data_IF_059739804398
#
_entry.id   IF_059739804398
#
_cell.length_a   1.000
_cell.length_b   1.000
_cell.length_c   1.000
_cell.angle_alpha   90.00
_cell.angle_beta   90.00
_cell.angle_gamma   90.00
#
_symmetry.space_group_name_H-M   'P 1'
#
loop_
_entity.id
_entity.type
_entity.pdbx_description
1 polymer ?
#
# COMPACT_ATOMS: atom_id res chain seq x y z
N UNK A 1 3.94 11.14 4.98
CA UNK A 1 2.94 12.09 5.63
C UNK A 1 1.57 10.69 5.23
N UNK A 2 1.49 10.20 4.40
CA UNK A 2 0.56 8.65 4.09
C UNK A 2 0.16 7.87 5.23
N UNK A 3 1.71 7.65 5.98
CA UNK A 3 1.18 6.32 6.49
C UNK A 3 0.33 7.07 7.80
N UNK A 4 0.73 8.13 8.20
CA UNK A 4 0.06 8.83 9.31
C UNK A 4 -0.91 9.03 9.37
N UNK A 5 -1.74 9.51 8.09
CA UNK A 5 -2.70 9.63 7.78
C UNK A 5 -3.98 8.00 7.45
N UNK A 6 -3.49 7.09 7.05
CA UNK A 6 -3.48 5.67 7.23
C UNK A 6 -3.92 5.65 8.88
N UNK A 7 -3.25 5.40 9.58
CA UNK A 7 -3.05 5.34 11.11
C UNK A 7 -4.07 6.15 11.69
N UNK A 8 -4.40 7.54 11.20
CA UNK A 8 -5.29 8.59 11.93
C UNK A 8 -7.14 7.82 11.24
N UNK A 9 -6.77 7.06 9.87
CA UNK A 9 -8.20 6.67 9.82
C UNK A 9 -8.53 5.56 10.45
N UNK A 10 -7.31 4.76 11.63
CA UNK A 10 -7.52 3.57 11.99
C UNK A 10 -6.92 2.43 11.65
N UNK A 11 -6.17 2.54 10.68
CA UNK A 11 -5.29 1.69 9.69
C UNK A 11 -4.37 1.37 10.84
N UNK A 12 -4.11 0.29 11.18
CA UNK A 12 -2.68 -0.49 12.09
C UNK A 12 -1.79 -1.25 11.13
N UNK A 13 -0.59 -0.32 10.48
CA UNK A 13 0.64 -1.22 9.35
C UNK A 13 1.51 -0.88 10.06
N UNK A 14 2.76 -2.49 9.73
CA UNK A 14 4.17 -2.22 9.61
C UNK A 14 4.64 -1.83 8.66
N UNK A 15 5.78 -0.64 8.53
CA UNK A 15 6.28 -0.38 7.48
C UNK A 15 7.60 -0.36 8.11
N UNK A 16 8.51 -1.26 8.34
CA UNK A 16 9.83 -1.39 7.85
C UNK A 16 10.80 -1.51 7.27
N UNK A 17 11.75 -0.18 6.99
CA UNK A 17 12.59 -0.29 5.61
C UNK A 17 13.92 -1.67 5.98
N UNK A 18 14.48 -1.90 4.65
CA UNK A 18 15.35 -2.98 4.95
C UNK A 18 16.49 -2.16 5.41
N UNK A 19 17.00 -2.59 7.68
CA UNK A 19 17.73 -1.91 8.39
C UNK A 19 19.01 -3.20 7.76
N UNK A 20 18.93 -4.01 7.67
CA UNK A 20 19.77 -5.17 7.94
C UNK A 20 19.10 -6.85 7.22
N UNK A 21 20.22 -7.99 6.78
CA UNK A 21 20.02 -8.61 6.66
C UNK A 21 19.32 -9.65 7.31
N UNK A 22 19.08 -9.37 9.18
CA UNK A 22 18.47 -10.03 9.90
C UNK A 22 16.99 -9.53 9.99
N UNK A 23 16.28 -8.23 9.34
CA UNK A 23 15.34 -7.64 9.66
C UNK A 23 14.89 -7.47 7.97
N UNK A 24 14.56 -8.53 6.98
CA UNK A 24 13.59 -8.70 6.04
C UNK A 24 12.86 -7.11 5.96
N UNK A 25 13.09 -6.30 4.73
CA UNK A 25 11.73 -5.01 4.56
C UNK A 25 10.14 -5.66 4.77
N UNK A 26 9.48 -4.90 5.65
CA UNK A 26 7.89 -5.41 5.68
C UNK A 26 6.99 -4.48 5.11
N UNK A 27 5.98 -4.47 4.46
CA UNK A 27 4.93 -4.14 4.59
C UNK A 27 3.74 -4.53 4.79
N UNK A 28 2.87 -4.12 5.70
CA UNK A 28 2.10 -4.93 6.00
C UNK A 28 0.40 -4.48 6.61
N UNK A 29 -0.62 -4.50 6.30
CA UNK A 29 -1.71 -3.86 7.09
C UNK A 29 -2.47 -4.74 7.88
N UNK A 30 -2.15 -4.82 9.06
CA UNK A 30 -2.40 -5.77 10.47
C UNK A 30 -4.10 -5.64 11.04
N UNK A 31 -4.97 -4.43 10.40
CA UNK A 31 -5.74 -3.88 10.64
C UNK A 31 -6.51 -2.85 9.62
N UNK A 32 -7.07 -3.21 8.50
CA UNK A 32 -7.95 -2.44 7.86
C UNK A 32 -8.45 -0.98 8.89
N UNK A 33 -8.69 -0.13 8.80
CA UNK A 33 -9.46 1.49 9.28
C UNK A 33 -10.48 2.01 7.99
N UNK A 34 -11.08 2.89 8.19
CA UNK A 34 -11.58 3.81 7.68
C UNK A 34 -11.47 3.62 5.92
N UNK A 35 -11.70 2.43 5.20
CA UNK A 35 -11.37 2.55 3.76
C UNK A 35 -12.70 3.47 3.11
N UNK A 36 -11.91 4.31 2.42
CA UNK A 36 -13.04 5.20 1.30
C UNK A 36 -11.83 5.31 -0.20
N UNK A 37 -12.59 6.14 -1.38
CA UNK A 37 -11.93 6.46 -2.53
C UNK A 37 -10.48 6.66 -2.69
N UNK A 38 -10.16 7.28 -1.49
CA UNK A 38 -8.44 7.78 -1.21
C UNK A 38 -7.52 6.44 -1.00
N UNK A 39 -8.08 5.53 -0.11
CA UNK A 39 -7.09 4.30 0.35
C UNK A 39 -5.92 3.30 -1.01
N UNK A 40 -7.04 3.33 -2.11
CA UNK A 40 -6.33 2.85 -3.33
C UNK A 40 -5.00 3.82 -3.63
N UNK A 41 -5.38 5.31 -3.46
CA UNK A 41 -4.06 6.18 -4.09
C UNK A 41 -3.51 6.29 -2.85
N UNK A 42 -3.52 6.24 -2.11
CA UNK A 42 -2.86 6.15 -0.68
C UNK A 42 -1.77 5.14 -0.99
N UNK A 43 -2.27 3.90 -1.27
CA UNK A 43 -1.37 2.93 -1.16
C UNK A 43 -0.31 2.64 -2.87
N UNK A 44 -0.78 3.40 -3.87
CA UNK A 44 -0.11 3.55 -5.05
C UNK A 44 0.52 4.54 -5.30
N UNK A 45 0.86 5.95 -4.16
CA UNK A 45 2.00 6.61 -3.92
C UNK A 45 3.23 5.98 -2.82
N UNK A 46 2.49 5.27 -2.08
CA UNK A 46 3.62 4.12 -1.15
C UNK A 46 4.65 3.70 -2.45
N UNK A 47 3.78 2.72 -3.04
CA UNK A 47 4.30 1.94 -4.09
C UNK A 47 5.04 3.31 -4.94
N UNK A 48 4.80 4.11 -5.39
CA UNK A 48 5.91 4.87 -5.93
C UNK A 48 7.24 5.47 -5.80
N UNK A 49 6.51 5.57 -3.96
CA UNK A 49 7.88 5.52 -3.45
C UNK A 49 9.03 4.71 -2.88
N UNK A 50 8.25 3.92 -2.79
CA UNK A 50 9.02 2.12 -2.53
C UNK A 50 10.07 1.83 -4.19
N UNK A 51 9.47 2.30 -5.01
CA UNK A 51 9.96 2.07 -6.52
C UNK A 51 11.64 2.82 -6.67
N UNK A 52 11.80 3.63 -5.56
CA UNK A 52 13.15 4.23 -5.41
C UNK A 52 13.30 3.73 -4.25
N UNK A 53 12.72 3.87 -3.09
CA UNK A 53 13.24 3.55 -1.60
C UNK A 53 13.72 2.40 -1.35
N UNK A 54 12.83 0.95 -1.27
CA UNK A 54 13.27 0.16 -1.07
C UNK A 54 12.25 -0.77 -2.04
N UNK A 55 13.12 -1.10 -3.42
CA UNK A 55 12.02 -1.83 -4.53
C UNK A 55 11.05 -3.25 -4.40
N UNK A 56 12.27 -4.19 -3.12
CA UNK A 56 11.77 -5.41 -2.38
C UNK A 56 10.11 -5.03 -1.70
N UNK A 57 9.50 -3.68 -1.67
CA UNK A 57 8.65 -3.90 -1.11
C UNK A 57 7.45 -3.07 -1.93
N UNK A 58 7.57 -3.27 -3.58
CA UNK A 58 6.62 -2.87 -4.31
C UNK A 58 5.71 -4.44 -4.58
N UNK A 59 6.20 -5.14 -4.39
CA UNK A 59 4.68 -5.99 -4.71
C UNK A 59 3.84 -6.02 -3.67
N UNK A 60 4.49 -5.96 -1.78
CA UNK A 60 3.47 -5.82 -1.03
C UNK A 60 2.70 -4.79 -1.49
N UNK A 61 3.49 -3.55 -1.80
CA UNK A 61 2.38 -2.41 -1.96
C UNK A 61 1.32 -2.41 -3.44
N UNK A 62 1.95 -3.05 -4.24
CA UNK A 62 0.54 -3.70 -5.23
C UNK A 62 -0.55 -4.21 -5.09
N UNK A 63 -0.34 -4.77 -3.81
CA UNK A 63 -1.22 -6.07 -3.43
C UNK A 63 -2.10 -4.94 -2.44
N UNK A 64 -1.62 -4.06 -1.72
CA UNK A 64 -2.45 -3.34 -1.13
C UNK A 64 -3.32 -2.11 -1.98
N UNK A 65 -2.82 -2.19 -2.67
CA UNK A 65 -3.45 -1.17 -4.03
C UNK A 65 -4.61 -1.95 -4.38
N UNK A 66 -4.64 -3.12 -4.86
CA UNK A 66 -4.81 -4.21 -5.30
C UNK A 66 -6.34 -4.17 -4.18
N UNK A 67 -6.00 -4.66 -3.09
CA UNK A 67 -7.01 -5.52 -2.40
C UNK A 67 -7.46 -3.66 -1.56
N UNK A 68 -7.10 -2.34 -1.77
CA UNK A 68 -7.70 -1.19 -1.13
C UNK A 68 -8.96 -0.91 -2.20
N UNK A 69 -8.73 -1.09 -3.66
CA UNK A 69 -9.00 -0.74 -4.96
C UNK A 69 -10.76 -2.09 -4.75
N UNK A 70 -10.34 -3.15 -4.68
CA UNK A 70 -11.43 -4.11 -4.50
C UNK A 70 -12.50 -3.91 -2.74
N UNK A 71 -12.13 -3.48 -2.04
CA UNK A 71 -12.76 -2.77 -1.02
C UNK A 71 -13.83 -1.90 -1.33
N UNK A 72 -13.23 -0.41 -2.43
CA UNK A 72 -14.12 0.66 -3.03
C UNK A 72 -14.89 0.09 -3.89
N UNK A 73 -14.44 -0.67 -4.85
CA UNK A 73 -15.40 -0.95 -5.85
C UNK A 73 -15.91 -1.91 -6.07
N UNK A 74 -15.61 -3.24 -5.55
CA UNK A 74 -16.37 -4.53 -5.49
C UNK A 74 -15.04 -5.65 -5.81
N UNK A 75 -14.44 -5.22 -6.84
CA UNK A 75 -13.51 -6.07 -8.12
C UNK A 75 -12.25 -5.87 -7.96
N UNK A 76 -11.23 -6.27 -8.34
CA UNK A 76 -9.73 -5.85 -8.51
C UNK A 76 -9.53 -5.83 -10.28
N UNK A 77 -10.14 -6.32 -11.43
CA UNK A 77 -9.75 -6.46 -12.54
C UNK A 77 -9.28 -5.33 -13.52
N UNK A 78 -10.11 -3.92 -12.41
CA UNK A 78 -10.16 -2.18 -13.03
C UNK A 78 -8.74 -1.73 -12.40
N UNK A 79 -8.60 -2.27 -11.29
CA UNK A 79 -7.13 -1.77 -10.43
C UNK A 79 -6.04 -1.22 -11.18
N UNK A 80 -5.56 -1.99 -12.74
CA UNK A 80 -3.95 -1.41 -13.42
C UNK A 80 -4.69 -0.83 -13.99
N UNK A 81 -6.12 -0.88 -14.59
CA UNK A 81 -6.59 0.69 -15.62
C UNK A 81 -6.66 1.85 -15.11
N UNK A 82 -6.58 1.72 -13.57
CA UNK A 82 -6.95 3.05 -12.59
C UNK A 82 -5.59 3.74 -12.28
N UNK A 83 -4.70 2.85 -11.67
CA UNK A 83 -3.40 2.77 -11.34
C UNK A 83 -2.13 2.03 -12.12
N UNK A 84 -1.81 2.90 -13.55
CA UNK A 84 -1.15 2.34 -13.94
C UNK A 84 0.42 2.26 -13.30
N UNK A 85 1.00 2.90 -12.90
CA UNK A 85 2.18 2.56 -11.46
C UNK A 85 2.28 1.34 -11.20
N UNK A 86 1.21 0.50 -11.37
CA UNK A 86 1.13 -0.41 -10.95
C UNK A 86 1.87 -1.49 -12.09
N UNK A 87 2.12 -1.20 -13.15
CA UNK A 87 2.47 -1.75 -14.52
C UNK A 87 4.50 -1.66 -13.90
#
# INVERSE_FOLDING_TARGET
>A
MTVKGLEALGFSMVASPPLSDAQPPRLEVRQWGMVNQYTPWAFANLHKAYKRLAPELCPAAEKLVETAHSMVVGEKDSARDVFPCLC
#
